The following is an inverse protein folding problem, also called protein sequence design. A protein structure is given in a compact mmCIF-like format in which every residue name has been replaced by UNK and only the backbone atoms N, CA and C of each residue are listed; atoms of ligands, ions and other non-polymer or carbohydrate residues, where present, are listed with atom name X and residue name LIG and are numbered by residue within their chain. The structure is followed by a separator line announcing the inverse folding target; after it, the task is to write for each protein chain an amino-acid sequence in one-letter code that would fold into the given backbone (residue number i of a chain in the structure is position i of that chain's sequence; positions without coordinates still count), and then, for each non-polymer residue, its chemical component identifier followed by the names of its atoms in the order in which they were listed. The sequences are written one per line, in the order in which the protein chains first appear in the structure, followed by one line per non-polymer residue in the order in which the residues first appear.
data_IF_296941825674
#
_entry.id   IF_296941825674
#
_cell.length_a   1.000
_cell.length_b   1.000
_cell.length_c   1.000
_cell.angle_alpha   90.00
_cell.angle_beta   90.00
_cell.angle_gamma   90.00
#
_symmetry.space_group_name_H-M   'P 1'
#
loop_
_entity.id
_entity.type
_entity.pdbx_description
1 polymer ?
#
# COMPACT_ATOMS: atom_id res chain seq x y z
N UNK A 1 7.53 13.15 35.53
CA UNK A 1 6.65 13.22 34.98
C UNK A 1 5.66 12.34 35.09
N UNK A 2 4.20 12.11 35.01
CA UNK A 2 3.06 11.44 34.94
C UNK A 2 3.66 10.92 33.92
N UNK A 3 3.08 9.51 33.79
CA UNK A 3 3.15 8.93 31.88
C UNK A 3 2.30 9.79 31.03
N UNK A 4 0.81 10.00 31.87
CA UNK A 4 0.16 10.73 30.92
C UNK A 4 0.61 12.09 30.43
N UNK A 5 1.14 13.02 30.79
CA UNK A 5 2.45 13.76 30.06
C UNK A 5 3.09 13.67 29.25
N UNK A 6 3.75 12.69 29.57
CA UNK A 6 4.33 12.34 28.40
C UNK A 6 4.00 11.87 27.17
N UNK A 7 2.65 11.22 27.53
CA UNK A 7 1.94 10.46 26.22
C UNK A 7 1.56 11.78 25.81
N UNK A 8 0.69 12.98 26.23
CA UNK A 8 0.08 14.02 25.71
C UNK A 8 1.36 15.29 24.63
N UNK A 9 2.30 15.22 25.28
CA UNK A 9 3.66 15.81 24.46
C UNK A 9 3.85 14.82 23.20
N UNK A 10 3.53 13.70 23.69
CA UNK A 10 4.01 13.24 22.27
C UNK A 10 2.93 12.76 21.10
N UNK A 11 1.69 12.98 21.35
CA UNK A 11 0.56 13.23 21.00
C UNK A 11 0.37 14.34 20.21
N UNK A 12 0.88 15.73 20.69
CA UNK A 12 0.87 16.90 20.30
C UNK A 12 2.21 16.73 19.38
N UNK A 13 3.51 16.68 19.59
CA UNK A 13 4.77 16.31 18.88
C UNK A 13 4.33 15.52 17.20
N UNK A 14 3.72 14.69 17.36
CA UNK A 14 3.29 13.79 16.26
C UNK A 14 2.49 14.34 15.65
N UNK A 15 1.41 14.75 16.00
CA UNK A 15 0.10 15.65 15.33
C UNK A 15 0.43 16.78 14.41
N UNK A 16 1.84 17.37 15.02
CA UNK A 16 2.21 18.39 14.42
C UNK A 16 3.56 18.05 13.43
N UNK A 17 3.33 16.51 12.87
CA UNK A 17 4.59 16.00 11.93
C UNK A 17 6.35 16.03 12.75
N UNK A 18 6.02 16.17 13.91
CA UNK A 18 7.28 15.57 14.80
C UNK A 18 7.87 14.31 14.76
N UNK A 19 8.99 14.16 14.59
CA UNK A 19 9.98 12.77 14.43
C UNK A 19 9.93 12.26 15.75
N UNK A 20 9.50 11.07 15.94
CA UNK A 20 10.18 10.26 17.41
C UNK A 20 11.86 10.17 17.73
N UNK A 21 11.76 10.50 18.53
CA UNK A 21 13.44 9.90 18.86
C UNK A 21 13.58 8.45 19.29
N UNK A 22 14.85 7.50 19.07
CA UNK A 22 14.92 6.43 19.70
C UNK A 22 14.74 6.00 20.92
N UNK A 23 14.45 6.85 21.76
CA UNK A 23 14.18 6.21 22.90
C UNK A 23 11.97 6.04 22.86
N UNK A 24 11.29 7.26 22.27
CA UNK A 24 9.76 7.13 22.19
C UNK A 24 9.66 6.13 21.09
N UNK A 25 11.06 5.66 20.45
CA UNK A 25 10.38 4.53 19.34
C UNK A 25 10.04 3.60 19.94
N UNK A 26 11.54 3.02 20.52
CA UNK A 26 11.46 2.05 21.50
C UNK A 26 10.38 1.78 22.28
N UNK A 27 10.14 3.06 23.21
CA UNK A 27 8.98 2.94 24.09
C UNK A 27 7.48 2.25 23.56
N UNK A 28 7.35 3.11 21.92
CA UNK A 28 5.85 2.53 21.15
C UNK A 28 5.95 0.87 20.61
N UNK A 29 7.29 0.56 20.49
CA UNK A 29 7.77 -0.53 19.62
C UNK A 29 8.04 -1.98 20.85
N UNK A 30 7.72 -1.38 22.27
CA UNK A 30 7.39 -2.24 23.16
C UNK A 30 6.03 -2.44 23.98
N UNK A 31 5.19 -1.02 24.05
CA UNK A 31 4.29 -1.02 24.33
C UNK A 31 2.97 -2.53 23.79
N UNK A 32 2.34 -2.73 24.50
CA UNK A 32 1.03 -3.87 24.33
C UNK A 32 -0.11 -3.15 24.37
N UNK A 33 0.04 -2.31 24.59
CA UNK A 33 -1.65 -1.32 24.68
C UNK A 33 -1.99 -0.70 23.58
N UNK A 34 -3.23 -0.92 22.92
CA UNK A 34 -3.74 -1.39 21.88
C UNK A 34 -4.42 -0.29 22.01
N UNK A 35 -4.86 0.18 23.08
CA UNK A 35 -5.86 1.41 22.66
C UNK A 35 -5.13 2.70 22.56
N UNK A 36 -3.72 2.88 23.52
CA UNK A 36 -2.82 4.01 23.30
C UNK A 36 -2.45 3.94 22.00
N UNK A 37 -1.98 2.69 21.08
CA UNK A 37 -1.14 2.95 20.29
C UNK A 37 -2.28 3.36 18.89
N UNK A 38 -3.21 3.00 18.89
CA UNK A 38 -4.65 3.22 17.86
C UNK A 38 -5.00 4.65 18.41
N UNK A 39 -4.90 5.46 19.72
CA UNK A 39 -5.57 6.18 19.61
C UNK A 39 -4.48 7.26 19.06
N UNK A 40 -2.95 7.06 19.13
CA UNK A 40 -1.89 8.28 19.12
C UNK A 40 -2.17 7.77 17.04
N UNK A 41 -2.20 6.80 16.44
CA UNK A 41 -1.82 6.46 15.23
C UNK A 41 -3.40 6.95 14.36
N UNK A 42 -4.64 7.18 15.22
CA UNK A 42 -5.62 8.00 14.89
C UNK A 42 -5.27 9.48 14.79
N UNK A 43 -5.04 9.64 15.59
CA UNK A 43 -4.71 11.12 15.28
C UNK A 43 -3.46 11.53 14.36
N UNK A 44 -2.80 11.18 14.53
CA UNK A 44 -1.25 11.25 13.66
C UNK A 44 -2.32 11.03 11.92
N UNK A 45 -3.15 10.57 11.58
CA UNK A 45 -3.78 9.95 10.62
C UNK A 45 -5.07 11.05 9.84
N UNK A 46 -5.64 11.33 11.25
CA UNK A 46 -6.68 12.74 11.24
C UNK A 46 -5.60 14.29 10.58
N UNK A 47 -4.15 14.41 11.06
CA UNK A 47 -4.31 15.40 11.21
C UNK A 47 -3.47 15.58 9.82
N UNK A 48 -2.94 14.47 9.04
CA UNK A 48 -2.41 14.32 7.66
C UNK A 48 -3.77 14.41 6.89
N UNK A 49 -4.87 13.59 7.10
CA UNK A 49 -5.71 12.92 5.88
C UNK A 49 -7.58 13.54 5.99
N UNK A 50 -7.17 14.03 7.59
CA UNK A 50 -8.53 14.85 8.05
C UNK A 50 -9.52 13.56 8.26
N UNK A 51 -11.09 13.31 7.11
CA UNK A 51 -11.91 12.52 7.87
C UNK A 51 -11.69 11.70 5.83
N UNK A 52 -10.98 11.98 5.45
CA UNK A 52 -10.85 11.44 4.26
C UNK A 52 -10.44 9.87 4.16
N UNK A 53 -11.16 8.99 3.64
CA UNK A 53 -10.52 7.18 3.71
C UNK A 53 -10.29 7.21 2.21
N UNK A 54 -9.30 7.10 1.56
CA UNK A 54 -9.46 6.53 -0.43
C UNK A 54 -9.45 5.09 -0.39
N UNK A 55 -10.05 4.71 -1.31
CA UNK A 55 -10.57 3.22 -1.83
C UNK A 55 -10.35 3.36 -3.32
N UNK A 56 -9.38 2.05 -4.07
CA UNK A 56 -9.16 2.00 -5.17
C UNK A 56 -9.81 0.71 -5.85
N UNK A 57 -11.02 0.88 -6.97
CA UNK A 57 -11.50 -0.79 -7.80
C UNK A 57 -10.04 -1.34 -8.68
N UNK A 58 -10.14 -1.93 -8.41
CA UNK A 58 -8.82 -3.04 -9.63
C UNK A 58 -9.13 -3.64 -10.09
N UNK A 59 -9.23 -3.78 -11.64
CA UNK A 59 -9.31 -4.80 -12.32
C UNK A 59 -7.50 -5.69 -12.50
N UNK A 60 -7.27 -6.77 -12.58
CA UNK A 60 -6.18 -6.95 -12.55
C UNK A 60 -6.53 -8.11 -13.71
N UNK A 61 -4.96 -8.27 -14.35
CA UNK A 61 -4.60 -8.55 -15.92
C UNK A 61 -3.44 -9.32 -15.77
N UNK A 62 -3.06 -10.32 -15.98
CA UNK A 62 -1.73 -11.15 -15.62
C UNK A 62 -1.15 -11.48 -17.06
N UNK A 63 0.23 -11.05 -16.82
CA UNK A 63 1.58 -10.97 -17.90
C UNK A 63 1.63 -11.49 -18.83
N UNK A 64 1.10 -13.04 -18.62
CA UNK A 64 1.66 -14.42 -19.24
C UNK A 64 0.02 -13.74 -20.25
N UNK A 65 -1.22 -13.52 -20.08
CA UNK A 65 -2.17 -13.42 -21.13
C UNK A 65 -2.45 -12.48 -20.88
N UNK A 66 -2.79 -11.21 -21.70
CA UNK A 66 -3.15 -10.43 -20.65
C UNK A 66 -4.59 -10.15 -22.14
N UNK A 67 -5.60 -9.94 -21.23
CA UNK A 67 -6.83 -9.65 -22.00
C UNK A 67 -7.37 -8.87 -20.91
N UNK A 68 -8.02 -8.28 -22.07
CA UNK A 68 -9.12 -7.02 -21.53
C UNK A 68 -10.41 -7.05 -21.92
N UNK A 69 -11.36 -7.13 -20.86
CA UNK A 69 -12.98 -6.85 -21.71
C UNK A 69 -12.95 -6.03 -21.00
N UNK A 70 -13.80 -4.53 -21.59
CA UNK A 70 -14.18 -3.98 -20.97
C UNK A 70 -15.02 -3.46 -19.97
N UNK A 71 -15.06 -3.29 -18.93
CA UNK A 71 -15.57 -3.53 -17.81
C UNK A 71 -16.23 -1.84 -17.68
N UNK A 72 -17.05 -1.38 -18.09
CA UNK A 72 -17.71 -0.28 -18.21
C UNK A 72 -17.63 1.04 -16.75
N UNK A 73 -16.79 1.05 -16.50
CA UNK A 73 -16.79 3.00 -15.23
C UNK A 73 -16.91 1.62 -14.01
N UNK A 74 -16.36 0.76 -14.05
CA UNK A 74 -16.35 -0.44 -12.77
C UNK A 74 -14.86 -0.22 -11.96
N UNK A 75 -13.73 -0.49 -13.04
CA UNK A 75 -12.51 -0.02 -12.15
C UNK A 75 -11.97 1.29 -12.58
N UNK A 76 -11.25 1.34 -11.37
CA UNK A 76 -9.76 2.63 -11.18
C UNK A 76 -8.78 2.51 -11.88
N UNK A 77 -8.21 1.12 -11.34
CA UNK A 77 -7.01 0.69 -11.51
C UNK A 77 -7.11 -0.17 -12.78
N UNK A 78 -6.14 -0.75 -13.82
CA UNK A 78 -5.99 -1.67 -14.15
C UNK A 78 -4.35 -2.50 -13.86
N UNK A 79 -4.46 -3.66 -13.07
CA UNK A 79 -3.40 -3.60 -12.45
C UNK A 79 -2.75 -4.82 -13.52
N UNK A 80 -1.56 -4.86 -13.87
CA UNK A 80 -0.39 -5.63 -14.80
C UNK A 80 -0.10 -6.48 -13.57
N UNK A 81 -0.19 -7.65 -13.66
CA UNK A 81 0.02 -8.98 -12.05
C UNK A 81 1.47 -10.11 -12.77
N UNK A 82 2.18 -9.89 -12.10
CA UNK A 82 2.83 -11.57 -12.40
C UNK A 82 4.15 -10.94 -12.78
N UNK A 83 5.38 -11.49 -12.57
CA UNK A 83 6.44 -11.78 -13.53
C UNK A 83 6.62 -11.77 -14.44
N UNK A 84 6.93 -10.70 -15.49
CA UNK A 84 7.67 -10.75 -16.78
C UNK A 84 8.78 -11.06 -16.95
N UNK A 85 8.71 -11.92 -18.17
CA UNK A 85 10.10 -13.14 -18.37
C UNK A 85 11.09 -12.20 -19.36
N UNK A 86 10.56 -11.15 -19.77
CA UNK A 86 11.48 -9.79 -20.73
C UNK A 86 10.64 -8.10 -20.37
N UNK A 87 11.60 -7.71 -20.70
CA UNK A 87 11.11 -5.93 -20.81
C UNK A 87 10.00 -6.15 -21.82
N UNK A 88 10.06 -6.55 -22.94
CA UNK A 88 9.55 -6.37 -24.20
C UNK A 88 7.99 -7.40 -23.95
N UNK A 89 8.08 -8.02 -23.27
CA UNK A 89 6.61 -8.76 -22.83
C UNK A 89 6.01 -7.92 -21.80
N UNK A 90 6.32 -7.32 -21.08
CA UNK A 90 6.00 -6.43 -19.80
C UNK A 90 5.16 -4.94 -20.48
N UNK A 91 5.83 -4.71 -21.49
CA UNK A 91 5.64 -3.55 -22.33
C UNK A 91 4.32 -4.25 -23.14
N UNK A 92 4.32 -5.44 -24.00
CA UNK A 92 2.94 -5.78 -24.74
C UNK A 92 1.81 -5.96 -23.83
N UNK A 93 2.51 -6.70 -22.67
CA UNK A 93 0.97 -6.94 -21.91
C UNK A 93 0.28 -5.34 -21.21
N UNK A 94 1.00 -4.12 -21.17
CA UNK A 94 0.83 -2.99 -20.87
C UNK A 94 0.05 -2.34 -21.74
N UNK A 95 0.37 -2.50 -23.37
CA UNK A 95 -0.08 -1.62 -24.38
C UNK A 95 -1.65 -2.17 -24.64
N UNK A 96 -1.64 -4.10 -24.30
CA UNK A 96 -2.79 -4.18 -24.38
C UNK A 96 -3.69 -3.50 -23.53
N UNK A 97 -3.50 -2.75 -22.56
CA UNK A 97 -5.04 -2.52 -21.62
C UNK A 97 -4.44 -1.01 -21.65
N UNK A 98 -3.50 -0.36 -22.21
CA UNK A 98 -3.16 1.16 -22.31
C UNK A 98 -4.52 1.83 -23.89
N UNK A 99 -5.18 2.15 -23.16
CA UNK A 99 -6.28 2.53 -23.87
C UNK A 99 -7.81 2.52 -23.67
N UNK A 100 -7.63 2.13 -22.14
CA UNK A 100 -8.98 1.41 -21.54
C UNK A 100 -9.75 2.95 -20.88
N UNK A 101 -8.77 3.64 -20.82
CA UNK A 101 -9.29 4.70 -20.31
C UNK A 101 -9.01 5.21 -18.70
N UNK A 102 -8.52 3.82 -18.19
CA UNK A 102 -7.98 3.82 -16.92
C UNK A 102 -6.59 3.97 -16.54
N UNK A 103 -6.06 4.47 -15.26
CA UNK A 103 -4.63 4.19 -15.09
C UNK A 103 -4.21 2.68 -15.10
N UNK A 104 -3.20 2.44 -15.51
CA UNK A 104 -2.22 0.87 -15.54
C UNK A 104 -1.18 1.46 -14.74
N UNK A 105 -1.14 0.37 -13.88
CA UNK A 105 -0.15 0.19 -12.93
C UNK A 105 0.48 -1.85 -13.32
N UNK A 106 1.60 -1.66 -12.99
CA UNK A 106 1.92 -3.29 -13.03
C UNK A 106 3.22 -3.26 -12.64
N UNK A 107 3.39 -4.72 -12.53
CA UNK A 107 4.93 -5.33 -12.03
C UNK A 107 5.39 -5.34 -10.61
N UNK A 108 5.82 -5.70 -9.98
CA UNK A 108 6.72 -5.30 -8.94
C UNK A 108 8.44 -5.04 -8.87
N UNK A 109 9.05 -3.93 -8.52
CA UNK A 109 10.46 -3.42 -8.95
C UNK A 109 11.46 -4.38 -8.71
N UNK A 110 11.34 -4.99 -7.85
CA UNK A 110 12.24 -6.28 -8.24
C UNK A 110 12.56 -7.06 -8.95
N UNK A 111 11.28 -7.50 -9.35
CA UNK A 111 10.90 -8.19 -10.54
C UNK A 111 11.58 -7.38 -11.96
N UNK A 112 11.31 -6.32 -12.21
CA UNK A 112 11.40 -5.96 -13.18
C UNK A 112 13.49 -5.23 -12.79
N UNK A 113 13.92 -5.20 -12.19
CA UNK A 113 15.15 -5.49 -11.70
C UNK A 113 15.91 -6.46 -11.93
N UNK A 114 15.63 -7.67 -11.74
CA UNK A 114 15.75 -8.76 -12.09
C UNK A 114 16.14 -8.95 -13.62
N UNK A 115 14.86 -9.05 -14.21
CA UNK A 115 14.69 -9.04 -15.57
C UNK A 115 15.83 -7.98 -16.50
N UNK A 116 15.90 -6.50 -15.74
CA UNK A 116 16.80 -5.76 -16.07
C UNK A 116 18.21 -6.17 -15.61
N UNK A 117 18.94 -7.53 -15.37
CA UNK A 117 19.85 -8.24 -14.85
C UNK A 117 20.49 -7.84 -13.62
N UNK A 118 19.88 -7.04 -13.11
CA UNK A 118 19.80 -6.20 -11.45
C UNK A 118 20.38 -4.69 -11.79
N UNK A 119 20.94 -4.03 -13.07
CA UNK A 119 22.01 -2.75 -13.23
C UNK A 119 20.55 -1.77 -13.39
N UNK A 120 20.70 -0.72 -12.58
CA UNK A 120 19.76 0.19 -12.83
C UNK A 120 19.51 1.18 -13.88
N UNK A 121 20.61 1.01 -15.03
CA UNK A 121 20.73 2.12 -15.77
C UNK A 121 19.58 1.02 -17.00
N UNK A 122 20.14 -0.34 -16.90
CA UNK A 122 18.74 -1.00 -17.74
C UNK A 122 17.15 -1.17 -17.24
N UNK A 123 17.40 -0.71 -16.11
CA UNK A 123 15.86 -0.79 -15.62
C UNK A 123 15.49 0.22 -16.05
N UNK A 124 16.20 1.73 -15.82
CA UNK A 124 15.62 3.29 -15.88
C UNK A 124 15.01 3.14 -17.72
N UNK A 125 15.56 2.25 -19.16
CA UNK A 125 15.08 2.50 -19.92
C UNK A 125 13.90 1.18 -20.29
N UNK A 126 13.95 -0.03 -19.65
CA UNK A 126 13.30 -0.53 -19.52
C UNK A 126 11.72 -0.26 -18.99
N UNK A 127 11.94 0.94 -17.71
CA UNK A 127 10.87 1.94 -17.16
C UNK A 127 10.39 2.83 -18.36
N UNK A 128 11.57 3.26 -19.03
CA UNK A 128 11.24 4.38 -20.28
C UNK A 128 10.16 3.95 -21.10
N UNK A 129 10.41 2.64 -21.42
CA UNK A 129 9.55 1.90 -22.07
C UNK A 129 8.49 1.45 -21.94
N UNK A 130 8.13 1.13 -20.56
CA UNK A 130 7.22 0.72 -20.38
C UNK A 130 5.87 1.93 -20.14
N UNK A 131 6.26 3.08 -19.68
CA UNK A 131 5.54 4.40 -20.00
C UNK A 131 5.47 4.88 -21.22
N UNK A 132 6.32 4.86 -21.89
CA UNK A 132 5.55 4.65 -23.61
C UNK A 132 4.88 4.03 -23.55
N UNK A 133 4.89 2.91 -23.53
CA UNK A 133 3.84 1.61 -23.70
C UNK A 133 2.35 2.00 -23.37
N UNK A 134 2.12 3.21 -22.04
CA UNK A 134 1.31 3.33 -21.15
C UNK A 134 0.80 3.48 -19.84
N UNK A 135 2.00 2.48 -19.12
CA UNK A 135 1.91 2.49 -17.68
C UNK A 135 2.26 3.77 -16.70
N UNK A 136 1.05 3.91 -15.77
CA UNK A 136 0.83 5.03 -15.18
C UNK A 136 2.07 5.06 -13.93
N UNK A 137 1.95 3.91 -13.05
CA UNK A 137 3.10 3.20 -12.29
C UNK A 137 3.39 2.16 -11.97
N UNK A 138 4.64 1.70 -11.60
CA UNK A 138 5.06 0.54 -11.04
C UNK A 138 4.22 0.12 -9.50
N UNK A 139 3.68 -1.34 -10.12
CA UNK A 139 2.63 -1.15 -9.03
C UNK A 139 3.07 -1.81 -7.40
N UNK A 140 4.50 -2.22 -7.14
CA UNK A 140 4.65 -2.65 -5.59
C UNK A 140 6.53 -2.64 -5.61
N UNK A 141 6.91 -2.46 -4.35
CA UNK A 141 8.33 -2.64 -4.34
C UNK A 141 7.53 -3.64 -2.91
N UNK A 142 8.33 -4.51 -2.73
CA UNK A 142 8.79 -5.83 -1.46
C UNK A 142 9.72 -5.80 -0.86
N UNK A 143 9.67 -4.76 0.69
CA UNK A 143 10.84 -4.28 1.47
C UNK A 143 11.94 -5.75 1.85
N UNK A 144 11.45 -6.98 2.06
CA UNK A 144 11.92 -8.51 1.90
C UNK A 144 13.08 -8.63 0.58
N UNK A 145 12.70 -7.63 -0.51
CA UNK A 145 13.16 -8.32 -1.91
C UNK A 145 14.08 -6.85 -2.30
N UNK A 146 14.13 -5.89 -1.12
CA UNK A 146 14.75 -4.80 -1.91
C UNK A 146 15.08 -3.73 -0.95
N UNK A 147 16.00 -4.71 -0.42
CA UNK A 147 16.61 -3.67 1.47
C UNK A 147 17.28 -2.41 0.91
N UNK A 148 17.73 -1.94 0.14
CA UNK A 148 18.18 -0.76 -0.77
C UNK A 148 17.83 -0.40 -1.75
N UNK A 149 16.26 0.39 -1.97
CA UNK A 149 15.41 0.24 -2.62
C UNK A 149 16.24 2.07 -3.44
N UNK A 150 16.77 2.48 -2.95
CA UNK A 150 16.97 4.17 -3.20
C UNK A 150 17.76 4.33 -4.77
N UNK A 151 18.33 3.09 -5.24
CA UNK A 151 18.89 3.55 -6.95
C UNK A 151 18.19 2.74 -7.49
N UNK A 152 16.44 2.20 -7.26
CA UNK A 152 16.04 1.42 -8.34
C UNK A 152 14.83 2.57 -8.32
N UNK A 153 14.24 3.04 -7.07
CA UNK A 153 13.22 4.36 -6.87
C UNK A 153 13.81 5.20 -7.47
N UNK A 154 15.19 5.51 -7.51
CA UNK A 154 15.41 6.95 -8.44
C UNK A 154 15.22 6.66 -9.89
N UNK A 155 15.23 5.32 -10.37
CA UNK A 155 15.59 5.03 -11.51
C UNK A 155 14.32 4.92 -12.09
N UNK A 156 12.89 4.91 -11.31
CA UNK A 156 11.68 4.92 -11.29
C UNK A 156 11.35 6.27 -11.55
N UNK A 157 11.69 7.12 -10.80
CA UNK A 157 11.76 8.75 -10.90
C UNK A 157 12.08 8.98 -12.43
N UNK A 158 13.33 8.59 -12.43
CA UNK A 158 13.66 9.27 -13.95
C UNK A 158 13.31 8.71 -15.16
N UNK A 159 12.50 8.08 -15.00
CA UNK A 159 11.63 7.41 -15.81
C UNK A 159 10.13 8.26 -16.30
N UNK A 160 10.24 9.33 -15.01
CA UNK A 160 8.79 10.13 -14.99
C UNK A 160 7.38 9.02 -13.88
N UNK A 161 7.54 7.75 -13.73
CA UNK A 161 6.68 7.16 -12.65
C UNK A 161 7.14 7.11 -11.57
N UNK A 162 6.53 6.86 -10.35
CA UNK A 162 6.07 6.30 -9.39
C UNK A 162 6.02 5.15 -9.07
N UNK A 163 6.02 4.71 -7.71
CA UNK A 163 6.03 3.09 -7.17
C UNK A 163 4.63 3.40 -6.22
N UNK A 164 3.73 2.51 -6.54
CA UNK A 164 2.34 2.68 -5.99
C UNK A 164 2.27 2.39 -4.23
N UNK A 165 2.63 1.21 -4.78
CA UNK A 165 3.07 1.00 -2.78
C UNK A 165 4.05 0.44 -2.30
N UNK A 166 4.64 -0.05 -0.87
CA UNK A 166 5.46 -0.60 -0.55
C UNK A 166 5.15 -1.63 0.46
N UNK A 167 5.39 -3.31 0.08
CA UNK A 167 4.22 -4.01 0.76
C UNK A 167 5.29 -4.74 1.62
N UNK A 168 5.29 -5.77 2.59
CA UNK A 168 5.57 -6.88 2.93
C UNK A 168 5.10 -8.14 2.69
N UNK A 169 6.43 -9.18 2.43
CA UNK A 169 5.99 -10.14 1.98
C UNK A 169 5.25 -11.28 2.83
N UNK A 170 6.54 -11.70 4.06
CA UNK A 170 5.96 -12.62 4.60
C UNK A 170 6.54 -12.38 5.92
N UNK A 171 6.96 -11.34 6.19
CA UNK A 171 7.27 -10.87 7.61
C UNK A 171 6.64 -11.20 8.74
N UNK A 172 7.03 -12.18 9.88
CA UNK A 172 6.48 -12.57 10.77
C UNK A 172 7.35 -12.39 12.66
N UNK A 173 5.89 -12.45 13.20
CA UNK A 173 6.65 -11.60 14.82
C UNK A 173 7.66 -10.30 14.76
N UNK A 174 8.88 -10.80 15.42
CA UNK A 174 9.58 -9.41 15.55
C UNK A 174 10.42 -9.02 14.46
N UNK A 175 10.22 -9.94 13.15
CA UNK A 175 10.64 -9.19 11.72
C UNK A 175 9.78 -7.94 10.67
N UNK A 176 8.16 -8.21 11.52
CA UNK A 176 7.37 -6.96 11.19
C UNK A 176 7.93 -5.82 11.18
N UNK A 177 8.38 -5.77 12.57
CA UNK A 177 8.55 -4.07 12.86
C UNK A 177 9.89 -3.96 12.29
N UNK A 178 10.62 -5.02 12.19
CA UNK A 178 11.84 -4.41 11.37
C UNK A 178 11.65 -3.93 10.26
N UNK A 179 10.82 -4.31 9.27
CA UNK A 179 9.90 -4.43 8.03
C UNK A 179 9.68 -2.71 8.37
N UNK A 180 8.99 -2.19 9.44
CA UNK A 180 8.79 -1.02 9.42
C UNK A 180 9.80 -0.10 9.27
N UNK A 181 10.97 -0.52 10.16
CA UNK A 181 12.22 0.28 11.00
C UNK A 181 12.47 0.88 9.54
N UNK A 182 12.55 -0.81 8.82
CA UNK A 182 13.51 -0.18 7.41
C UNK A 182 12.88 0.92 6.34
N UNK A 183 11.90 0.48 6.43
CA UNK A 183 10.65 1.56 5.31
C UNK A 183 10.56 2.97 6.14
N UNK A 184 11.02 3.18 7.73
CA UNK A 184 10.78 4.53 8.24
C UNK A 184 12.18 4.99 7.66
N UNK A 185 13.54 3.96 7.57
CA UNK A 185 15.09 4.62 7.17
C UNK A 185 15.09 4.86 6.18
N UNK A 186 14.18 4.39 5.34
CA UNK A 186 14.59 4.86 3.85
C UNK A 186 14.83 6.29 3.18
N UNK A 187 15.72 6.88 2.35
CA UNK A 187 16.02 7.89 1.93
C UNK A 187 14.82 7.89 0.61
N UNK A 188 13.69 8.45 0.61
CA UNK A 188 13.09 8.32 -1.14
C UNK A 188 12.87 9.34 -1.73
N UNK A 189 13.21 9.46 -2.79
CA UNK A 189 12.71 10.96 -3.42
C UNK A 189 11.26 11.50 -3.21
N UNK A 190 11.00 12.44 -3.22
CA UNK A 190 9.52 13.30 -2.93
C UNK A 190 8.73 12.66 -3.80
N UNK A 191 7.23 11.84 -3.34
CA UNK A 191 6.60 11.65 -3.99
C UNK A 191 6.83 10.31 -4.84
N UNK A 192 7.86 9.78 -4.73
CA UNK A 192 8.23 8.35 -5.55
C UNK A 192 7.26 7.49 -5.19
N UNK A 193 7.01 7.18 -3.81
CA UNK A 193 5.98 6.20 -3.11
C UNK A 193 4.85 6.62 -2.70
N UNK A 194 3.28 6.23 -3.13
CA UNK A 194 2.44 6.76 -3.07
C UNK A 194 1.52 6.02 -1.02
N UNK A 195 2.01 4.92 -1.63
CA UNK A 195 1.41 4.19 0.23
C UNK A 195 2.24 3.38 0.69
N UNK A 196 2.25 2.65 1.75
CA UNK A 196 2.82 1.54 2.78
C UNK A 196 1.65 0.50 3.03
N UNK A 197 1.97 -0.51 2.66
CA UNK A 197 0.76 -1.60 3.13
C UNK A 197 1.93 -2.73 3.80
N UNK A 198 1.44 -2.15 5.19
CA UNK A 198 2.53 -2.63 6.71
C UNK A 198 2.04 -4.37 6.55
N UNK A 199 0.84 -5.30 6.17
CA UNK A 199 0.52 -6.09 6.87
C UNK A 199 0.64 -7.01 5.66
N UNK A 200 1.50 -7.84 6.09
CA UNK A 200 2.27 -9.81 5.35
C UNK A 200 1.14 -10.00 3.89
N UNK A 201 1.65 -10.22 2.75
CA UNK A 201 1.22 -10.74 1.76
C UNK A 201 0.70 -12.02 1.39
N UNK A 202 1.67 -12.66 2.03
CA UNK A 202 1.77 -13.93 1.77
C UNK A 202 0.60 -15.14 2.71
N UNK A 203 0.30 -16.09 1.98
CA UNK A 203 -0.56 -16.88 2.72
C UNK A 203 0.07 -17.49 4.20
N UNK A 204 0.08 -16.68 5.41
CA UNK A 204 0.93 -17.14 6.39
C UNK A 204 0.39 -19.01 6.44
N UNK A 205 -0.91 -19.50 6.42
CA UNK A 205 -1.33 -20.75 6.05
C UNK A 205 -0.59 -21.61 5.33
N UNK A 206 -0.33 -21.22 4.51
CA UNK A 206 0.21 -22.27 3.56
C UNK A 206 1.90 -22.76 4.06
N UNK A 207 2.27 -22.41 5.07
CA UNK A 207 3.41 -22.78 5.25
C UNK A 207 3.48 -23.72 6.55
N UNK A 208 3.46 -25.04 6.77
CA UNK A 208 3.39 -25.67 7.92
C UNK A 208 4.53 -25.23 9.24
N UNK A 209 3.18 -25.03 10.37
CA UNK A 209 4.02 -24.52 11.27
C UNK A 209 4.70 -23.10 11.25
N UNK A 210 4.22 -22.29 10.69
CA UNK A 210 4.42 -20.87 10.58
C UNK A 210 3.31 -20.16 11.90
N UNK A 211 3.92 -19.36 12.73
CA UNK A 211 3.59 -18.45 13.46
C UNK A 211 2.45 -17.27 12.67
N UNK A 212 0.80 -17.82 12.92
CA UNK A 212 -0.17 -17.07 12.16
C UNK A 212 0.00 -15.86 12.94
N UNK A 213 -0.35 -15.08 12.42
CA UNK A 213 -0.57 -13.63 12.76
C UNK A 213 -1.99 -13.23 13.46
N UNK A 214 -2.40 -13.00 14.86
CA UNK A 214 -3.55 -12.81 15.39
C UNK A 214 -3.82 -11.41 14.93
N UNK A 215 -5.23 -10.92 15.39
CA UNK A 215 -5.57 -9.75 14.63
C UNK A 215 -4.99 -8.32 15.36
N UNK A 216 -4.35 -9.07 17.17
CA UNK A 216 -3.74 -7.94 17.65
C UNK A 216 -3.05 -7.49 16.88
N UNK A 217 -1.60 -8.43 16.43
CA UNK A 217 -0.34 -8.06 15.73
C UNK A 217 -0.96 -7.15 14.32
N UNK A 218 -1.58 -7.81 13.73
CA UNK A 218 -1.98 -6.53 12.37
C UNK A 218 -2.19 -5.14 12.76
N UNK A 219 -3.16 -4.97 13.76
CA UNK A 219 -3.76 -3.51 14.29
C UNK A 219 -2.54 -2.69 15.09
N UNK A 220 -2.13 -3.74 15.37
CA UNK A 220 -0.94 -3.12 16.25
C UNK A 220 0.47 -2.69 15.35
N UNK A 221 0.61 -3.50 14.50
CA UNK A 221 1.46 -3.53 12.78
C UNK A 221 1.07 -1.57 12.25
N UNK A 222 0.01 -2.07 11.82
CA UNK A 222 -0.62 -0.61 11.31
C UNK A 222 -0.62 1.06 11.51
N UNK A 223 -0.82 0.56 13.31
CA UNK A 223 -0.82 1.81 14.07
C UNK A 223 0.88 1.78 14.03
N UNK A 224 1.63 0.90 14.44
CA UNK A 224 3.51 1.30 13.87
C UNK A 224 3.49 2.04 12.79
N UNK A 225 2.87 1.22 11.97
CA UNK A 225 3.73 1.73 10.45
C UNK A 225 3.10 3.56 10.43
N UNK A 226 2.06 3.63 10.85
CA UNK A 226 1.40 5.47 10.70
C UNK A 226 2.46 5.98 11.79
N UNK A 227 2.39 5.75 12.82
CA UNK A 227 3.58 6.50 13.77
C UNK A 227 4.92 6.51 14.11
N UNK A 228 5.97 5.59 12.80
CA UNK A 228 7.00 5.76 12.62
C UNK A 228 7.65 5.83 11.02
N UNK A 229 6.52 5.44 10.15
CA UNK A 229 6.46 5.99 8.85
C UNK A 229 6.50 7.25 8.20
N UNK A 230 7.04 8.27 8.22
CA UNK A 230 7.07 9.69 8.08
C UNK A 230 7.20 10.37 6.48
N UNK A 231 8.42 9.15 5.61
CA UNK A 231 8.75 9.23 4.37
C UNK A 231 7.43 8.50 3.83
N UNK A 232 6.51 7.89 3.47
CA UNK A 232 5.23 7.91 2.87
C UNK A 232 3.95 8.55 3.47
N UNK A 233 3.45 8.83 2.65
CA UNK A 233 1.57 9.50 3.26
C UNK A 233 0.81 8.73 3.54
N UNK A 234 0.56 7.70 2.64
CA UNK A 234 -0.51 6.76 3.20
C UNK A 234 -0.47 5.74 3.76
N UNK A 235 -1.22 5.17 4.45
CA UNK A 235 -1.32 3.54 5.08
C UNK A 235 -2.12 2.72 4.50
N UNK A 236 -2.05 1.95 3.89
CA UNK A 236 -2.80 1.21 3.01
C UNK A 236 -3.18 -0.18 3.60
N UNK A 237 -4.41 -0.77 3.33
CA UNK A 237 -4.61 -2.34 3.53
C UNK A 237 -5.37 -2.42 2.32
N UNK A 238 -4.82 -3.96 2.03
CA UNK A 238 -5.67 -4.49 0.86
C UNK A 238 -6.54 -5.23 0.91
N UNK A 239 -7.68 -5.65 1.02
CA UNK A 239 -9.18 -5.88 0.90
C UNK A 239 -9.20 -7.22 0.65
N UNK A 240 -8.89 -7.56 -0.58
CA UNK A 240 -8.63 -8.81 -1.22
C UNK A 240 -8.28 -9.96 -0.41
N UNK A 241 -7.04 -9.50 0.35
CA UNK A 241 -6.29 -10.42 1.56
C UNK A 241 -7.37 -10.21 2.82
N UNK A 242 -6.97 -9.28 3.48
CA UNK A 242 -7.48 -9.29 4.79
C UNK A 242 -8.74 -9.29 5.17
N UNK A 243 -10.00 -8.78 4.12
CA UNK A 243 -11.07 -8.92 4.32
C UNK A 243 -11.87 -7.37 4.46
N UNK A 244 -13.25 -7.54 4.74
CA UNK A 244 -14.13 -6.08 5.40
C UNK A 244 -13.91 -5.85 6.42
N UNK A 245 -13.24 -7.23 7.58
CA UNK A 245 -13.62 -6.67 8.84
C UNK A 245 -12.27 -6.03 9.42
N UNK A 246 -10.90 -6.35 9.14
CA UNK A 246 -9.60 -6.49 9.47
C UNK A 246 -9.67 -4.96 8.79
N UNK A 247 -9.55 -5.04 7.49
CA UNK A 247 -9.96 -3.83 6.82
C UNK A 247 -10.53 -2.36 7.49
N UNK A 248 -11.93 -2.68 8.22
CA UNK A 248 -12.47 -1.37 8.90
C UNK A 248 -11.53 -1.48 10.57
N UNK A 249 -11.32 -2.28 10.93
CA UNK A 249 -10.58 -2.20 12.08
C UNK A 249 -9.39 -1.30 11.84
N UNK A 250 -8.26 -1.69 10.51
CA UNK A 250 -7.28 -0.77 10.56
C UNK A 250 -7.15 0.62 10.31
N UNK A 251 -8.70 1.06 10.23
CA UNK A 251 -8.79 2.42 9.84
C UNK A 251 -8.71 3.12 10.99
N UNK A 252 -9.27 2.30 12.02
CA UNK A 252 -9.05 3.12 13.53
C UNK A 252 -7.61 2.89 13.56
N UNK A 253 -6.85 2.60 13.33
CA UNK A 253 -5.31 2.14 14.09
C UNK A 253 -4.59 3.12 12.73
N UNK A 254 -4.92 3.90 12.31
CA UNK A 254 -4.26 4.57 11.26
C UNK A 254 -3.88 4.40 10.06
N UNK A 255 -4.79 3.31 9.59
CA UNK A 255 -4.87 3.87 8.24
C UNK A 255 -5.63 4.45 7.13
N UNK A 256 -5.45 4.63 6.28
CA UNK A 256 -6.02 6.02 5.43
C UNK A 256 -6.76 5.67 4.03
N UNK A 257 -6.14 3.98 3.46
CA UNK A 257 -6.20 3.83 2.47
C UNK A 257 -6.90 2.49 2.37
N UNK A 258 -7.53 1.91 0.79
CA UNK A 258 -7.99 0.55 1.12
C UNK A 258 -7.54 0.22 -0.33
N UNK A 259 -6.77 -0.49 -0.91
CA UNK A 259 -6.45 -1.36 -1.94
C UNK A 259 -6.91 -2.26 -2.42
N UNK A 260 -7.03 -2.73 -3.56
CA UNK A 260 -7.57 -4.31 -4.44
C UNK A 260 -8.79 -4.27 -4.04
N UNK A 261 -9.73 -3.35 -3.78
CA UNK A 261 -11.12 -3.60 -3.73
C UNK A 261 -11.90 -4.45 -5.28
N UNK A 262 -12.55 -5.58 -5.39
CA UNK A 262 -12.84 -5.81 -7.08
C UNK A 262 -13.54 -5.45 -8.09
N UNK A 263 -13.03 -4.58 -8.99
CA UNK A 263 -13.77 -3.76 -9.55
C UNK A 263 -14.93 -4.31 -10.38
N UNK A 264 -15.18 -6.15 -10.69
CA UNK A 264 -16.49 -6.37 -10.67
C UNK A 264 -17.15 -6.96 -9.49
N UNK A 265 -18.04 -6.91 -9.48
CA UNK A 265 -19.17 -7.67 -8.57
C UNK A 265 -19.70 -8.62 -9.52
N UNK A 266 -19.73 -9.70 -8.92
CA UNK A 266 -20.59 -10.95 -9.30
C UNK A 266 -21.83 -11.81 -9.10
N UNK A 267 -22.35 -10.31 -8.21
CA UNK A 267 -23.74 -10.13 -8.55
C UNK A 267 -24.76 -11.16 -7.01
N UNK A 268 -23.79 -12.37 -6.48
CA UNK A 268 -24.07 -13.79 -6.37
C UNK A 268 -25.11 -13.23 -4.73
N UNK A 269 -24.72 -12.00 -4.15
CA UNK A 269 -25.22 -11.78 -2.80
C UNK A 269 -26.10 -10.45 -2.93
N UNK A 270 -26.57 -9.77 -4.01
CA UNK A 270 -27.22 -9.08 -4.40
C UNK A 270 -26.50 -7.60 -4.36
N UNK A 271 -27.51 -6.83 -4.39
CA UNK A 271 -26.66 -5.26 -4.56
C UNK A 271 -26.23 -4.49 -3.49
N UNK A 272 -26.78 -4.44 -2.41
CA UNK A 272 -26.21 -4.28 -0.50
C UNK A 272 -25.24 -5.45 -0.79
N UNK A 273 -24.90 -5.80 -1.37
CA UNK A 273 -23.47 -6.67 -0.42
C UNK A 273 -22.39 -7.01 -1.63
N UNK A 274 -22.23 -5.57 -2.56
CA UNK A 274 -21.30 -5.63 -3.18
C UNK A 274 -20.01 -5.15 -2.75
N UNK A 275 -19.02 -5.03 -3.25
CA UNK A 275 -17.57 -4.45 -2.68
C UNK A 275 -17.65 -3.23 -2.77
N UNK A 276 -18.23 -2.32 -3.47
CA UNK A 276 -18.29 -1.21 -3.33
C UNK A 276 -18.98 -0.75 -2.45
N UNK A 277 -20.44 -0.90 -2.30
CA UNK A 277 -21.30 -0.59 -1.39
C UNK A 277 -20.73 -1.13 0.31
N UNK A 278 -20.50 -2.46 0.50
CA UNK A 278 -19.61 -2.80 1.62
C UNK A 278 -18.39 -2.18 2.18
N UNK A 279 -17.45 -1.75 1.42
CA UNK A 279 -16.31 -0.56 1.51
C UNK A 279 -16.69 0.62 2.63
N UNK A 280 -17.91 1.28 1.17
CA UNK A 280 -18.25 2.13 1.81
C UNK A 280 -18.90 2.81 3.40
N UNK A 281 -19.56 1.37 3.46
CA UNK A 281 -20.28 1.21 5.04
C UNK A 281 -19.10 1.23 5.79
N UNK A 282 -17.88 0.17 5.52
CA UNK A 282 -16.80 0.41 6.57
C UNK A 282 -16.75 1.13 6.50
N UNK A 283 -15.90 2.45 5.82
CA UNK A 283 -15.25 3.49 5.80
C UNK A 283 -16.22 4.30 6.88
N UNK A 284 -17.53 4.43 6.67
CA UNK A 284 -18.44 5.02 7.58
C UNK A 284 -18.57 4.49 8.95
N UNK A 285 -18.60 3.29 9.09
CA UNK A 285 -18.71 2.76 10.22
C UNK A 285 -17.50 3.27 11.16
N UNK A 286 -16.41 2.92 10.62
CA UNK A 286 -15.29 3.71 11.25
C UNK A 286 -14.77 5.53 11.37
N UNK A 287 -15.91 6.09 11.23
CA UNK A 287 -16.26 7.55 11.32
C UNK A 287 -15.04 8.38 10.17
N UNK A 288 -15.31 7.83 8.94
CA UNK A 288 -14.47 8.41 7.95
C UNK A 288 -15.26 8.92 6.60
N UNK A 289 -14.78 9.42 5.53
CA UNK A 289 -15.44 10.05 4.68
C UNK A 289 -14.88 8.93 3.44
N UNK A 290 -15.51 8.37 2.50
CA UNK A 290 -14.77 7.39 1.77
C UNK A 290 -14.78 7.89 0.43
N UNK A 291 -13.50 8.01 -0.27
CA UNK A 291 -13.20 8.54 -1.42
C UNK A 291 -12.88 7.91 -2.43
N UNK A 292 -13.24 7.90 -3.45
CA UNK A 292 -12.93 6.88 -4.31
C UNK A 292 -11.55 7.70 -5.26
N UNK A 293 -10.32 6.87 -5.39
CA UNK A 293 -9.23 6.94 -6.04
C UNK A 293 -8.84 6.31 -7.27
N UNK A 294 -8.10 6.92 -8.08
CA UNK A 294 -7.73 6.26 -9.46
C UNK A 294 -6.38 5.33 -8.81
N UNK A 295 -5.62 4.80 -9.99
CA UNK A 295 -4.54 3.88 -9.59
C UNK A 295 -3.20 5.26 -9.80
N UNK A 296 -3.47 6.09 -9.88
CA UNK A 296 -2.40 6.98 -10.18
C UNK A 296 -2.22 8.26 -8.43
N UNK A 297 -3.53 7.52 -7.41
CA UNK A 297 -4.08 8.57 -5.98
C UNK A 297 -4.69 9.55 -6.33
N UNK A 298 -5.40 9.76 -7.56
CA UNK A 298 -5.99 11.36 -7.98
C UNK A 298 -7.64 10.73 -7.43
N UNK A 299 -8.58 11.61 -7.01
CA UNK A 299 -9.50 11.76 -6.62
C UNK A 299 -10.64 11.85 -8.04
N UNK A 300 -11.09 10.81 -8.16
CA UNK A 300 -12.21 10.58 -9.23
C UNK A 300 -13.07 11.05 -9.64
N UNK A 301 -14.14 12.52 -8.26
CA UNK A 301 -14.93 13.46 -7.87
C UNK A 301 -14.46 14.42 -7.97
N UNK A 302 -13.42 14.96 -8.93
CA UNK A 302 -12.75 16.20 -9.44
C UNK A 302 -13.21 16.42 -10.74
#
# INVERSE_FOLDING_TARGET
MSDEVVLEELRAGLAAGGRLDDEQLRVLASTTDLFLLGTLADDVRRARHSEATTFVRVAKVPVQRPAWREIKGQAREIRVTGVPESPEEAEAAVRVVAGAGVPVTGFALHDLLAVSGGDTAALERSLTGLRAAGLSAVSELVVERTPNPEPAVSAVVAAGLAVARVTIHEACGDARLGCVRAVAGWSLPARAVWAFAPLPRADAAAEPGAELPTGYDDVRQVALARLLVDNIDSIQVDWALHGAKLAQVALMFGADDIDALPAVDTGKLGPRRTPLEEVRRNIRAASFVPVERDGCFEDVTR
#
